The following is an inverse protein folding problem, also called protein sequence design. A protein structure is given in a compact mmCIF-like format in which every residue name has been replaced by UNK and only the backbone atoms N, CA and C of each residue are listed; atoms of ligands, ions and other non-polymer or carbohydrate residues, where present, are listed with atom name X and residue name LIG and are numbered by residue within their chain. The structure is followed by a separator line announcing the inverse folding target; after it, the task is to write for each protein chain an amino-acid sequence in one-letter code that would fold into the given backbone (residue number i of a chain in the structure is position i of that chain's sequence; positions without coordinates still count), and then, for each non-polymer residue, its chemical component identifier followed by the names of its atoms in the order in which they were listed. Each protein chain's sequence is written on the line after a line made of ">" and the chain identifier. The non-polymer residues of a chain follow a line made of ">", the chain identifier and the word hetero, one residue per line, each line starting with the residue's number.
data_IF_906386992284
#
_entry.id   IF_906386992284
#
_cell.length_a   1.000
_cell.length_b   1.000
_cell.length_c   1.000
_cell.angle_alpha   90.00
_cell.angle_beta   90.00
_cell.angle_gamma   90.00
#
_symmetry.space_group_name_H-M   'P 1'
#
loop_
_entity.id
_entity.type
_entity.pdbx_description
1 polymer ?
#
# COMPACT_ATOMS: atom_id res chain seq x y z
N UNK A 1 5.48 0.77 8.23
CA UNK A 1 4.51 0.01 7.93
C UNK A 1 5.18 -1.34 8.02
N UNK A 2 4.75 -2.41 8.50
CA UNK A 2 5.79 -3.87 7.93
C UNK A 2 4.30 -5.02 8.17
N UNK A 3 4.56 -5.59 7.05
CA UNK A 3 3.47 -7.05 6.89
C UNK A 3 4.51 -8.32 6.45
N UNK A 4 3.71 -9.22 6.68
CA UNK A 4 4.24 -10.54 6.28
C UNK A 4 2.93 -11.11 5.32
N UNK A 5 3.32 -11.65 4.66
CA UNK A 5 2.95 -12.82 3.49
C UNK A 5 2.19 -14.35 4.08
N UNK A 6 1.11 -14.28 4.12
CA UNK A 6 0.30 -15.35 4.54
C UNK A 6 0.95 -16.71 3.44
N UNK A 7 0.87 -16.15 2.18
CA UNK A 7 1.30 -17.07 1.00
C UNK A 7 2.69 -16.90 0.05
N UNK A 8 2.45 -17.90 -0.13
CA UNK A 8 3.43 -17.65 -1.54
C UNK A 8 2.87 -17.21 -2.60
N UNK A 9 3.36 -16.36 -3.60
CA UNK A 9 3.24 -16.33 -4.61
C UNK A 9 3.90 -14.81 -5.43
N UNK A 10 3.31 -14.24 -6.37
CA UNK A 10 3.82 -13.06 -7.21
C UNK A 10 2.98 -11.32 -6.06
N UNK A 11 3.25 -10.49 -6.10
CA UNK A 11 3.19 -9.47 -5.36
C UNK A 11 3.31 -8.24 -6.42
N UNK A 12 1.74 -7.83 -6.95
CA UNK A 12 2.21 -6.68 -8.07
C UNK A 12 2.27 -5.02 -6.91
N UNK A 13 1.53 -5.35 -6.02
CA UNK A 13 1.37 -4.23 -5.43
C UNK A 13 0.91 -4.11 -3.73
N UNK A 14 0.63 -3.11 -3.36
CA UNK A 14 -0.27 -2.71 -2.29
C UNK A 14 -1.75 -2.04 -2.34
N UNK A 15 -2.59 -2.80 -1.52
CA UNK A 15 -3.90 -2.05 -1.38
C UNK A 15 -3.93 -1.01 -0.17
N UNK A 16 -4.57 -0.19 -0.05
CA UNK A 16 -4.91 0.69 1.11
C UNK A 16 -6.82 1.02 1.06
N UNK A 17 -6.95 1.24 1.80
CA UNK A 17 -8.20 1.92 2.14
C UNK A 17 -8.33 2.55 3.34
N UNK A 18 -9.42 3.59 3.44
CA UNK A 18 -9.36 3.80 5.15
C UNK A 18 -10.91 3.27 5.83
N UNK A 19 -10.79 3.47 7.09
CA UNK A 19 -12.03 3.34 7.86
C UNK A 19 -12.06 4.72 8.97
N UNK A 20 -13.24 4.83 8.83
CA UNK A 20 -13.33 6.30 9.64
C UNK A 20 -14.66 6.30 10.63
N UNK A 21 -14.65 6.17 12.00
CA UNK A 21 -15.95 6.52 12.59
C UNK A 21 -16.80 7.83 12.92
N UNK A 22 -17.43 7.74 12.29
CA UNK A 22 -18.32 9.40 12.13
C UNK A 22 -18.99 9.64 12.91
N UNK A 23 -19.47 8.82 14.05
CA UNK A 23 -20.37 8.27 14.98
C UNK A 23 -20.35 6.97 16.17
N UNK A 24 -20.31 7.08 17.16
CA UNK A 24 -20.10 6.24 17.70
C UNK A 24 -20.81 4.53 17.07
N UNK A 25 -20.12 4.18 16.85
CA UNK A 25 -20.33 2.68 16.24
C UNK A 25 -20.94 2.54 14.99
N UNK A 26 -20.87 3.92 14.00
CA UNK A 26 -20.94 3.84 12.63
C UNK A 26 -19.65 4.36 12.01
N UNK A 27 -19.21 3.13 11.36
CA UNK A 27 -18.09 2.80 10.67
C UNK A 27 -17.76 3.14 9.14
N UNK A 28 -17.36 4.28 8.42
CA UNK A 28 -17.58 3.98 6.67
C UNK A 28 -15.96 3.55 6.99
N UNK A 29 -16.36 2.79 5.30
CA UNK A 29 -15.23 1.81 4.74
C UNK A 29 -15.29 1.76 3.56
N UNK A 30 -13.84 2.44 2.98
CA UNK A 30 -13.73 2.19 1.65
C UNK A 30 -13.80 0.63 1.17
N UNK A 31 -13.26 -0.29 2.19
CA UNK A 31 -13.11 -1.63 1.46
C UNK A 31 -14.96 -2.29 0.44
N UNK A 32 -15.34 -1.96 1.48
CA UNK A 32 -17.01 -2.00 0.37
C UNK A 32 -17.71 -1.49 0.26
N UNK A 33 -18.52 -0.92 -1.40
CA UNK A 33 -19.66 -0.50 -1.41
C UNK A 33 -19.91 1.63 -1.05
N UNK A 34 -18.57 1.75 -0.88
CA UNK A 34 -18.59 3.31 -1.14
C UNK A 34 -18.00 4.14 -2.49
N UNK A 35 -18.33 5.07 -2.85
CA UNK A 35 -18.08 5.75 -3.79
C UNK A 35 -16.35 5.79 -4.28
N UNK A 36 -15.82 5.64 -3.02
CA UNK A 36 -13.83 6.12 -2.96
C UNK A 36 -13.57 4.72 -2.68
N UNK A 37 -12.93 4.67 -4.10
CA UNK A 37 -12.04 3.45 -4.01
C UNK A 37 -11.06 3.18 -3.73
N UNK A 38 -10.31 1.76 -3.15
CA UNK A 38 -9.35 1.76 -2.67
C UNK A 38 -7.92 1.97 -3.68
N UNK A 39 -7.10 2.44 -2.82
CA UNK A 39 -5.74 2.82 -3.55
C UNK A 39 -5.33 1.79 -3.53
N UNK A 40 -4.34 2.12 -4.45
CA UNK A 40 -3.41 0.62 -5.22
C UNK A 40 -2.18 1.62 -6.03
N UNK A 41 -1.39 0.83 -4.67
CA UNK A 41 0.26 1.06 -4.85
C UNK A 41 1.04 0.70 -5.81
N UNK A 42 1.35 0.43 -6.67
CA UNK A 42 2.13 -0.77 -7.70
C UNK A 42 3.50 -0.46 -7.19
N UNK A 43 4.32 -1.83 -7.86
CA UNK A 43 5.50 -2.48 -7.84
C UNK A 43 6.19 -1.71 -9.21
N UNK A 44 7.20 -1.84 -9.30
CA UNK A 44 7.86 -1.41 -10.63
C UNK A 44 7.96 -2.77 -11.66
N UNK A 45 7.73 -3.63 -10.74
CA UNK A 45 7.07 -4.93 -11.00
C UNK A 45 6.84 -6.26 -10.29
N UNK A 46 6.19 -7.17 -10.91
CA UNK A 46 6.30 -8.50 -9.63
C UNK A 46 7.03 -8.71 -9.10
N UNK A 47 6.94 -9.05 -7.46
CA UNK A 47 7.67 -9.96 -7.10
C UNK A 47 7.67 -11.23 -6.67
N UNK A 48 8.36 -11.97 -6.56
CA UNK A 48 8.23 -13.60 -6.13
C UNK A 48 8.40 -13.52 -4.58
N UNK A 49 7.44 -13.99 -3.79
CA UNK A 49 7.18 -14.36 -2.56
C UNK A 49 7.02 -15.38 -1.68
N UNK A 50 7.84 -15.47 -1.14
CA UNK A 50 7.29 -17.31 -0.28
C UNK A 50 6.52 -16.49 0.74
N UNK A 51 6.14 -17.82 1.41
CA UNK A 51 5.26 -17.51 3.10
C UNK A 51 6.11 -17.01 3.98
N UNK A 52 5.15 -16.11 4.67
CA UNK A 52 6.25 -15.12 6.30
C UNK A 52 7.30 -14.25 5.15
N UNK A 53 7.23 -14.17 3.59
CA UNK A 53 8.16 -12.75 4.01
C UNK A 53 7.66 -11.23 3.91
N UNK A 54 8.67 -10.77 4.43
CA UNK A 54 8.68 -9.53 5.63
C UNK A 54 8.70 -8.16 4.08
N UNK A 55 7.56 -7.19 4.72
CA UNK A 55 8.07 -6.13 3.74
C UNK A 55 7.85 -5.12 4.73
N UNK A 56 8.67 -3.77 4.35
CA UNK A 56 8.34 -2.70 5.16
C UNK A 56 8.00 -1.34 3.96
N UNK A 57 6.48 -1.33 4.37
CA UNK A 57 5.92 -0.01 3.46
C UNK A 57 6.38 1.28 4.22
N UNK A 58 6.80 2.46 3.48
CA UNK A 58 6.57 4.30 4.00
C UNK A 58 6.18 4.42 3.11
N UNK A 59 5.00 5.46 3.60
CA UNK A 59 3.88 6.04 2.72
C UNK A 59 4.69 7.29 2.95
N UNK A 60 4.77 8.77 2.20
CA UNK A 60 5.02 10.05 2.37
C UNK A 60 4.06 11.12 1.67
N UNK A 61 3.10 11.75 2.42
CA UNK A 61 2.34 12.79 1.58
C UNK A 61 3.09 14.25 1.55
N UNK A 62 2.93 14.29 0.66
CA UNK A 62 3.29 15.67 -0.04
C UNK A 62 1.99 16.80 0.45
N UNK A 63 2.22 17.86 1.30
CA UNK A 63 1.03 19.01 1.82
C UNK A 63 1.39 19.97 1.08
N UNK A 64 1.61 19.69 -0.07
CA UNK A 64 1.45 20.86 -0.76
C UNK A 64 0.55 21.16 -2.12
N UNK A 65 -0.75 22.20 -2.32
CA UNK A 65 -1.64 21.67 -3.34
C UNK A 65 -2.85 20.83 -3.69
N UNK A 66 -4.41 21.67 -3.82
CA UNK A 66 -5.11 21.00 -3.89
C UNK A 66 -4.81 19.65 -5.49
N UNK A 67 -4.28 18.65 -4.29
CA UNK A 67 -3.89 17.28 -5.15
C UNK A 67 -2.70 16.36 -4.78
N UNK A 68 -2.83 16.21 -3.79
CA UNK A 68 -1.92 15.56 -2.77
C UNK A 68 -1.28 14.17 -3.20
N UNK A 69 -0.17 14.70 -3.51
CA UNK A 69 0.62 13.66 -3.71
C UNK A 69 1.28 12.57 -3.06
N UNK A 70 0.95 11.57 -3.15
CA UNK A 70 1.38 10.21 -2.51
C UNK A 70 2.80 9.68 -2.88
N UNK A 71 4.02 9.35 -2.14
CA UNK A 71 5.05 8.67 -2.60
C UNK A 71 5.12 7.77 -1.93
N UNK A 72 5.48 6.73 -2.39
CA UNK A 72 5.41 5.40 -1.72
C UNK A 72 7.10 4.69 -1.57
N UNK A 73 7.34 4.11 -0.73
CA UNK A 73 8.75 3.46 -1.05
C UNK A 73 8.64 1.95 0.13
N UNK A 74 9.79 1.04 0.02
CA UNK A 74 9.86 -0.08 0.38
C UNK A 74 11.10 -0.85 0.50
N UNK A 75 10.94 -1.97 1.21
CA UNK A 75 11.75 -3.38 0.80
C UNK A 75 11.28 -4.52 1.34
N UNK A 76 11.62 -5.14 0.09
CA UNK A 76 11.25 -6.42 0.24
C UNK A 76 12.13 -7.56 0.91
N UNK A 77 12.21 -8.42 2.12
CA UNK A 77 13.14 -9.06 2.75
C UNK A 77 12.73 -10.44 1.76
N UNK A 78 13.23 -10.65 1.08
CA UNK A 78 13.65 -12.54 0.27
C UNK A 78 14.39 -13.32 1.09
N UNK A 79 14.16 -14.46 0.81
CA UNK A 79 14.92 -15.60 1.31
C UNK A 79 16.15 -15.30 0.16
N UNK A 80 15.93 -14.44 -0.76
CA UNK A 80 17.32 -14.38 -2.16
C UNK A 80 18.05 -12.88 -1.66
N UNK A 81 17.57 -11.89 -0.26
CA UNK A 81 18.23 -11.00 0.11
C UNK A 81 17.07 -9.57 -0.15
N UNK A 82 17.73 -8.61 0.18
CA UNK A 82 16.55 -6.98 0.26
C UNK A 82 16.53 -6.75 -1.27
N UNK A 83 15.41 -6.36 -1.73
CA UNK A 83 15.41 -5.60 -2.67
C UNK A 83 14.47 -4.35 -2.55
N UNK A 84 14.98 -3.08 -2.30
CA UNK A 84 14.40 -1.32 -2.17
C UNK A 84 13.60 -1.71 -3.61
N UNK A 85 12.32 -0.60 -3.33
CA UNK A 85 11.50 -0.13 -4.27
C UNK A 85 11.35 1.31 -4.22
N UNK A 86 11.30 1.98 -4.98
CA UNK A 86 10.71 3.53 -4.80
C UNK A 86 10.15 3.74 -6.09
N UNK A 87 8.49 4.60 -5.36
CA UNK A 87 7.63 4.89 -6.94
C UNK A 87 7.46 6.41 -6.14
N UNK A 88 7.69 7.33 -7.36
CA UNK A 88 7.08 8.24 -7.06
C UNK A 88 5.61 8.62 -7.63
N UNK A 89 4.94 10.13 -7.12
CA UNK A 89 3.66 10.44 -7.18
C UNK A 89 3.06 9.71 -8.50
N UNK A 90 1.57 8.93 -8.19
CA UNK A 90 0.24 8.90 -8.72
C UNK A 90 -0.33 10.10 -9.07
N UNK A 91 -0.81 10.70 -9.63
CA UNK A 91 -2.35 11.25 -9.28
C UNK A 91 -3.01 10.15 -8.59
N UNK A 92 -3.57 11.47 -7.17
CA UNK A 92 -4.89 10.90 -6.30
C UNK A 92 -6.22 10.82 -6.89
N UNK A 93 -6.53 10.71 -7.99
CA UNK A 93 -7.72 11.13 -8.69
C UNK A 93 -8.20 11.90 -9.11
#
# INVERSE_FOLDING_TARGET
>A
MTFRSLRGGSLAGFGASFEAEVAPGLVLSSRKGTTWRPLFFPLPGPVRVGRATAFRLRLAFAEQDPGCQVTWSGVVRTRRGRRPFRLAAGPTG
#
